data_IF_361187615968
#
_entry.id   IF_361187615968
#
_cell.length_a   1.000
_cell.length_b   1.000
_cell.length_c   1.000
_cell.angle_alpha   90.00
_cell.angle_beta   90.00
_cell.angle_gamma   90.00
#
_symmetry.space_group_name_H-M   'P 1'
#
loop_
_entity.id
_entity.type
_entity.pdbx_description
1 polymer ?
#
# COMPACT_ATOMS: atom_id res chain seq x y z
N UNK A 1 -4.19 -2.39 22.79
CA UNK A 1 -4.82 -3.27 21.52
C UNK A 1 -3.07 -2.99 20.26
N UNK A 2 -2.52 -4.47 19.60
CA UNK A 2 -1.88 -4.25 18.53
C UNK A 2 -2.24 -5.17 17.55
N UNK A 3 -2.24 -4.17 16.10
CA UNK A 3 -2.49 -4.29 15.01
C UNK A 3 -1.20 -4.74 14.35
N UNK A 4 -1.54 -5.78 13.07
CA UNK A 4 -0.71 -6.04 12.62
C UNK A 4 -0.62 -5.71 11.24
N UNK A 5 -0.03 -4.70 10.73
CA UNK A 5 -0.20 -3.63 8.94
C UNK A 5 1.00 -4.10 8.18
N UNK A 6 0.49 -4.50 6.96
CA UNK A 6 1.12 -5.28 5.55
C UNK A 6 1.45 -3.48 5.14
N UNK A 7 3.09 -3.63 5.01
CA UNK A 7 3.22 -2.12 4.25
C UNK A 7 3.29 -2.48 2.94
N UNK A 8 2.46 -1.84 2.02
CA UNK A 8 2.57 -1.51 0.88
C UNK A 8 3.02 -0.43 -0.31
N UNK A 9 3.51 0.46 0.55
CA UNK A 9 3.75 1.07 0.55
C UNK A 9 4.54 2.46 1.27
N UNK A 10 6.12 2.33 1.19
CA UNK A 10 6.83 3.13 1.99
C UNK A 10 6.64 4.82 2.02
N UNK A 11 7.06 5.38 3.68
CA UNK A 11 6.89 6.74 3.14
C UNK A 11 7.78 7.56 2.55
N UNK A 12 7.01 8.69 1.49
CA UNK A 12 8.08 9.58 0.44
C UNK A 12 7.96 8.57 -0.59
N UNK A 13 7.37 7.38 -0.89
CA UNK A 13 7.31 6.51 -2.20
C UNK A 13 5.89 7.67 -3.02
N UNK A 14 6.51 7.97 -4.23
CA UNK A 14 5.45 8.28 -5.20
C UNK A 14 4.72 7.29 -6.29
N UNK A 15 5.24 5.86 -5.66
CA UNK A 15 4.76 4.69 -6.60
C UNK A 15 3.66 3.89 -5.06
N UNK A 16 2.70 4.13 -6.42
CA UNK A 16 1.14 3.60 -5.31
C UNK A 16 1.40 2.11 -5.99
N UNK A 17 1.62 1.13 -4.58
CA UNK A 17 1.87 -0.12 -4.98
C UNK A 17 0.35 -0.57 -4.20
N UNK A 18 0.25 -1.57 -4.84
CA UNK A 18 -1.21 -2.35 -4.55
C UNK A 18 -1.01 -4.23 -4.36
N UNK A 19 -1.08 -5.09 -2.97
CA UNK A 19 -0.98 -5.95 -2.92
C UNK A 19 -2.30 -6.82 -3.91
N UNK A 20 -2.25 -7.62 -4.84
CA UNK A 20 -3.27 -7.88 -5.66
C UNK A 20 -3.21 -9.56 -4.56
N UNK A 21 -4.62 -9.43 -4.37
CA UNK A 21 -5.10 -10.78 -3.33
C UNK A 21 -5.61 -12.40 -4.14
N UNK A 22 -5.27 -12.12 -6.05
CA UNK A 22 -5.85 -13.40 -6.48
C UNK A 22 -4.19 -13.02 -7.34
N UNK A 23 -3.52 -12.98 -7.20
CA UNK A 23 -1.86 -13.08 -7.79
C UNK A 23 -0.93 -13.05 -6.55
N UNK A 24 -1.76 -12.58 -4.97
CA UNK A 24 -0.44 -13.18 -4.12
C UNK A 24 1.07 -11.87 -4.50
N UNK A 25 0.79 -10.84 -5.35
CA UNK A 25 2.13 -10.14 -5.78
C UNK A 25 1.68 -8.72 -5.51
N UNK A 26 2.69 -8.13 -5.26
CA UNK A 26 2.73 -6.50 -5.05
C UNK A 26 2.82 -5.78 -6.55
N UNK A 27 1.88 -5.69 -6.75
CA UNK A 27 1.70 -4.81 -8.53
C UNK A 27 1.80 -3.67 -8.36
N UNK A 28 2.15 -2.49 -8.96
CA UNK A 28 2.09 -0.92 -9.75
C UNK A 28 0.90 -0.77 -10.02
N UNK A 29 0.19 -0.31 -9.09
CA UNK A 29 -1.27 0.56 -9.75
C UNK A 29 -0.83 1.68 -10.64
N UNK A 30 -0.07 2.58 -9.86
CA UNK A 30 0.16 3.91 -10.52
C UNK A 30 1.54 4.75 -10.08
N UNK A 31 2.19 5.41 -10.83
CA UNK A 31 2.93 6.92 -10.18
C UNK A 31 1.89 7.87 -9.90
N UNK A 32 2.19 8.34 -8.39
CA UNK A 32 1.87 9.69 -8.62
C UNK A 32 1.85 10.93 -9.14
N UNK A 33 1.06 11.85 -9.45
CA UNK A 33 1.29 12.53 -10.52
C UNK A 33 1.90 14.07 -9.21
N UNK A 34 2.96 14.30 -10.23
CA UNK A 34 3.87 16.20 -9.57
C UNK A 34 4.44 15.60 -8.64
N UNK A 35 4.71 16.08 -7.45
CA UNK A 35 5.27 15.97 -6.24
C UNK A 35 4.99 15.27 -5.05
N UNK A 36 3.95 14.38 -5.38
CA UNK A 36 3.22 13.47 -4.31
C UNK A 36 3.37 12.91 -3.90
N UNK A 37 3.67 12.70 -2.52
CA UNK A 37 4.20 11.67 -1.72
C UNK A 37 3.47 11.18 -0.86
N UNK A 38 3.62 10.10 -0.62
CA UNK A 38 2.75 8.92 0.52
C UNK A 38 3.39 9.71 1.59
N UNK A 39 2.70 10.57 2.78
CA UNK A 39 3.34 10.97 4.24
C UNK A 39 3.63 9.86 5.19
N UNK A 40 3.02 9.24 5.13
CA UNK A 40 3.65 7.93 6.16
C UNK A 40 3.43 6.50 5.30
N UNK A 41 4.11 4.96 6.30
CA UNK A 41 4.03 4.51 5.45
C UNK A 41 2.13 3.45 4.62
N UNK A 42 1.59 2.91 4.50
CA UNK A 42 0.99 3.17 3.91
C UNK A 42 0.34 1.21 3.58
N UNK A 43 -0.34 0.81 3.76
CA UNK A 43 -1.28 -0.71 3.15
C UNK A 43 -2.78 -1.11 4.34
N UNK A 44 -2.28 -2.51 4.28
CA UNK A 44 -3.66 -3.14 4.70
C UNK A 44 -3.15 -4.05 6.44
N UNK A 45 -4.61 -4.21 6.56
CA UNK A 45 -4.33 -4.84 7.70
C UNK A 45 -5.02 -6.72 7.80
N UNK A 46 -4.12 -7.31 7.44
CA UNK A 46 -4.23 -8.59 7.46
C UNK A 46 -5.69 -9.67 7.79
N UNK A 47 -6.45 -9.89 7.06
CA UNK A 47 -7.40 -10.80 7.69
C UNK A 47 -8.88 -9.49 7.88
N UNK A 48 -8.91 -8.57 7.19
CA UNK A 48 -10.13 -7.62 7.55
C UNK A 48 -10.88 -7.63 5.79
N UNK A 49 -11.99 -7.18 6.14
CA UNK A 49 -12.64 -6.97 4.46
C UNK A 49 -12.38 -5.81 4.36
N UNK A 50 -11.63 -5.47 2.78
CA UNK A 50 -11.53 -4.38 2.16
C UNK A 50 -12.04 -4.82 0.53
N UNK A 51 -12.49 -2.96 0.41
CA UNK A 51 -13.88 -3.33 -0.69
C UNK A 51 -13.60 -2.82 -1.92
#
# INVERSE_FOLDING_TARGET
MKLKVVIEIPKGSNVKYEFNRKTNMLEVDRILREDFLYPCNYGFVPSTLDW
#
